data_IF_039544102689
#
_entry.id   IF_039544102689
#
_cell.length_a   1.000
_cell.length_b   1.000
_cell.length_c   1.000
_cell.angle_alpha   90.00
_cell.angle_beta   90.00
_cell.angle_gamma   90.00
#
_symmetry.space_group_name_H-M   'P 1'
#
loop_
_entity.id
_entity.type
_entity.pdbx_description
1 polymer ?
#
# COMPACT_ATOMS: atom_id res chain seq x y z
N UNK A 1 11.10 14.84 10.30
CA UNK A 1 11.49 13.89 8.95
C UNK A 1 10.77 14.38 7.78
N UNK A 2 10.42 14.15 6.29
CA UNK A 2 9.68 14.20 5.79
C UNK A 2 8.69 13.38 5.60
N UNK A 3 7.26 13.37 5.98
CA UNK A 3 5.98 12.96 5.88
C UNK A 3 5.44 12.89 4.53
N UNK A 4 5.18 12.05 3.96
CA UNK A 4 4.02 11.81 2.59
C UNK A 4 2.91 11.35 2.98
N UNK A 5 1.86 11.36 2.73
CA UNK A 5 0.44 11.02 2.16
C UNK A 5 0.86 10.27 0.95
N UNK A 6 0.62 8.63 1.00
CA UNK A 6 0.69 8.12 0.24
C UNK A 6 -0.06 6.80 -0.26
N UNK A 7 -0.63 6.62 -1.35
CA UNK A 7 -1.37 5.22 -1.46
C UNK A 7 -1.59 4.89 -3.30
N UNK A 8 -1.76 4.03 -3.52
CA UNK A 8 -1.96 3.65 -5.15
C UNK A 8 -3.40 3.02 -5.49
N UNK A 9 -3.62 3.15 -6.65
CA UNK A 9 -4.79 2.59 -6.98
C UNK A 9 -4.66 1.33 -7.99
N UNK A 10 -5.08 0.53 -7.95
CA UNK A 10 -5.19 -0.75 -8.54
C UNK A 10 -6.25 -0.99 -9.68
N UNK A 11 -6.31 -1.98 -10.64
CA UNK A 11 -6.92 -2.48 -11.76
C UNK A 11 -6.74 -3.71 -11.51
N UNK A 12 -7.41 -4.99 -10.66
CA UNK A 12 -7.32 -5.73 -10.20
C UNK A 12 -8.76 -6.71 -11.29
N UNK A 13 -8.12 -7.90 -11.85
CA UNK A 13 -9.01 -8.51 -12.23
C UNK A 13 -10.20 -10.01 -11.83
N UNK A 14 -9.32 -10.59 -10.28
CA UNK A 14 -10.09 -11.19 -9.56
C UNK A 14 -11.17 -10.78 -8.64
N UNK A 15 -11.23 -11.31 -7.92
CA UNK A 15 -12.37 -11.46 -6.56
C UNK A 15 -11.82 -10.47 -5.75
N UNK A 16 -10.41 -10.39 -5.62
CA UNK A 16 -9.30 -9.37 -4.48
C UNK A 16 -8.80 -9.08 -5.11
N UNK A 17 -8.06 -7.40 -4.64
CA UNK A 17 -7.10 -7.22 -5.12
C UNK A 17 -6.12 -8.19 -4.56
N UNK A 18 -4.54 -8.49 -5.58
CA UNK A 18 -3.71 -9.21 -5.15
C UNK A 18 -2.16 -8.10 -6.19
N UNK A 19 -1.66 -7.71 -5.03
CA UNK A 19 -0.42 -6.81 -5.87
C UNK A 19 0.43 -7.64 -6.79
N UNK A 20 0.79 -8.84 -6.65
CA UNK A 20 1.81 -9.18 -7.44
C UNK A 20 0.93 -9.42 -9.09
N UNK A 21 -0.28 -9.67 -9.75
CA UNK A 21 -0.44 -9.86 -10.67
C UNK A 21 -1.58 -8.30 -11.15
N UNK A 22 -2.33 -7.30 -10.00
CA UNK A 22 -3.08 -6.03 -10.16
C UNK A 22 -2.41 -5.64 -11.48
N UNK A 23 -3.06 -4.55 -11.86
CA UNK A 23 -2.05 -3.30 -12.80
C UNK A 23 -2.49 -2.57 -12.12
N UNK A 24 -1.05 -1.42 -11.82
CA UNK A 24 -1.33 -0.35 -11.33
C UNK A 24 -1.62 0.78 -11.86
N UNK A 25 -2.41 1.38 -11.38
CA UNK A 25 -3.13 2.88 -12.50
C UNK A 25 -2.41 4.07 -12.00
N UNK A 26 -2.37 4.07 -10.85
CA UNK A 26 -2.39 5.48 -9.90
C UNK A 26 -1.31 5.23 -8.69
N UNK A 27 -0.17 6.56 -8.73
CA UNK A 27 0.71 6.64 -7.38
C UNK A 27 -0.20 8.32 -7.24
N UNK A 28 -0.51 7.96 -5.90
CA UNK A 28 -0.88 9.24 -5.47
C UNK A 28 0.43 9.45 -4.20
N UNK A 29 0.80 10.62 -4.16
CA UNK A 29 1.96 11.37 -2.72
C UNK A 29 1.45 12.60 -2.48
N UNK A 30 1.97 13.20 -1.15
CA UNK A 30 1.81 14.68 -1.20
C UNK A 30 2.41 14.77 0.22
N UNK A 31 3.53 16.02 0.38
CA UNK A 31 4.38 16.00 1.30
C UNK A 31 3.43 16.50 2.48
N UNK A 32 3.28 16.18 3.64
CA UNK A 32 2.77 16.14 5.02
C UNK A 32 3.40 16.88 6.21
N UNK A 33 3.04 17.94 7.19
CA UNK A 33 3.42 17.68 8.38
C UNK A 33 2.68 17.06 9.54
N UNK A 34 3.61 15.74 9.39
CA UNK A 34 3.03 14.73 10.19
C UNK A 34 2.33 15.03 12.07
N UNK A 35 2.84 16.15 12.12
CA UNK A 35 2.22 16.85 13.52
C UNK A 35 1.02 17.45 13.58
N UNK A 36 0.81 17.79 12.47
CA UNK A 36 -0.48 18.67 12.39
C UNK A 36 -2.03 18.14 11.84
N UNK A 37 -0.92 17.18 10.17
CA UNK A 37 -1.77 16.95 9.32
C UNK A 37 -1.97 17.41 8.12
N UNK A 38 -1.39 18.71 8.10
CA UNK A 38 -1.63 19.94 6.71
C UNK A 38 -0.55 19.36 5.84
N UNK A 39 -1.25 19.98 4.40
CA UNK A 39 0.02 19.26 3.43
C UNK A 39 1.19 20.62 3.14
N UNK A 40 1.71 20.29 2.77
CA UNK A 40 3.61 20.86 2.68
C UNK A 40 4.09 21.59 1.36
N UNK A 41 2.87 20.85 0.27
CA UNK A 41 2.96 21.05 -1.29
C UNK A 41 1.77 20.34 -2.13
N UNK A 42 1.68 20.57 -2.98
CA UNK A 42 0.69 19.92 -3.46
C UNK A 42 0.58 18.37 -4.21
N UNK A 43 -0.43 18.06 -3.97
CA UNK A 43 -0.78 16.83 -4.13
C UNK A 43 -0.20 16.16 -5.78
N UNK A 44 0.80 15.22 -5.81
CA UNK A 44 1.42 14.73 -6.99
C UNK A 44 0.09 13.64 -7.28
N UNK A 45 0.25 13.33 -8.44
CA UNK A 45 -0.88 11.78 -8.52
C UNK A 45 -0.05 11.52 -10.72
N UNK A 46 0.40 10.96 -10.12
CA UNK A 46 1.22 10.03 -11.55
C UNK A 46 0.27 9.09 -11.92
N UNK A 47 0.08 8.95 -13.37
CA UNK A 47 -1.03 8.53 -14.15
C UNK A 47 -0.68 7.67 -15.03
N UNK A 48 -1.24 6.22 -14.74
CA UNK A 48 -0.57 5.40 -16.34
C UNK A 48 -1.04 5.67 -17.58
N UNK A 49 -2.63 6.40 -17.96
CA UNK A 49 -3.33 6.15 -19.11
C UNK A 49 -2.79 7.91 -19.56
N UNK A 50 -1.51 8.36 -18.88
CA UNK A 50 -0.70 9.64 -19.47
C UNK A 50 0.44 9.61 -19.98
N UNK A 51 0.87 8.22 -19.58
CA UNK A 51 2.48 7.70 -19.59
C UNK A 51 2.60 6.04 -19.95
N UNK A 52 2.65 5.31 -19.17
CA UNK A 52 2.74 4.10 -18.94
C UNK A 52 2.80 3.79 -17.42
N UNK A 53 2.42 2.55 -17.09
CA UNK A 53 2.57 1.78 -15.85
C UNK A 53 4.43 1.72 -15.40
N UNK A 54 4.82 1.34 -16.43
CA UNK A 54 6.16 1.43 -16.11
C UNK A 54 6.71 2.42 -15.92
N UNK A 55 6.42 3.36 -16.45
CA UNK A 55 6.67 5.61 -16.35
C UNK A 55 6.56 5.60 -14.92
N UNK A 56 5.30 5.81 -14.06
CA UNK A 56 5.13 5.65 -13.03
C UNK A 56 5.65 5.62 -12.03
N UNK A 57 5.94 3.91 -11.86
CA UNK A 57 6.60 3.37 -10.97
C UNK A 57 8.40 3.70 -11.42
N UNK A 58 8.66 3.82 -12.40
CA UNK A 58 9.94 4.14 -12.71
C UNK A 58 10.45 5.79 -11.87
N UNK A 59 9.40 6.73 -12.13
CA UNK A 59 9.17 8.14 -11.73
C UNK A 59 9.26 7.98 -9.88
N UNK A 60 8.10 7.06 -9.45
CA UNK A 60 8.20 6.98 -7.85
C UNK A 60 9.25 6.91 -7.55
N UNK A 61 10.12 5.54 -8.19
CA UNK A 61 11.17 4.60 -7.79
C UNK A 61 12.40 5.87 -7.85
N UNK A 62 12.33 6.60 -8.72
CA UNK A 62 14.07 7.60 -8.84
C UNK A 62 13.78 8.25 -7.70
N UNK A 63 12.11 9.08 -7.46
CA UNK A 63 12.39 10.03 -6.17
C UNK A 63 12.99 9.44 -4.99
N UNK A 64 12.24 8.45 -4.58
CA UNK A 64 12.31 7.91 -3.22
C UNK A 64 13.02 6.59 -2.84
N UNK A 65 13.44 5.76 -3.98
CA UNK A 65 14.07 4.63 -3.70
C UNK A 65 15.33 4.34 -3.82
N UNK A 66 16.13 5.31 -4.97
CA UNK A 66 17.47 5.03 -5.15
C UNK A 66 18.23 4.80 -4.46
N UNK A 67 19.60 4.36 -4.30
CA UNK A 67 20.36 3.53 -3.22
C UNK A 67 20.76 4.76 -2.65
N UNK A 68 21.30 5.91 -3.17
CA UNK A 68 21.48 7.30 -2.56
C UNK A 68 20.61 7.91 -1.18
N UNK A 69 19.29 7.68 -1.12
CA UNK A 69 18.11 8.08 -0.37
C UNK A 69 18.21 7.34 0.92
N UNK A 70 18.86 7.66 2.23
CA UNK A 70 18.05 7.52 2.83
C UNK A 70 16.83 7.00 3.35
N UNK A 71 16.52 6.07 3.88
CA UNK A 71 14.96 5.32 4.26
C UNK A 71 13.93 6.01 5.19
N UNK A 72 15.03 7.13 5.62
CA UNK A 72 13.96 8.44 6.18
C UNK A 72 13.34 9.22 5.27
N UNK A 73 13.96 9.17 3.71
CA UNK A 73 13.37 10.27 3.02
C UNK A 73 12.00 10.30 2.28
N UNK A 74 11.19 9.58 2.60
CA UNK A 74 10.20 9.02 2.22
C UNK A 74 9.11 8.24 3.38
N UNK A 75 8.65 8.73 4.29
CA UNK A 75 7.86 8.16 5.22
C UNK A 75 6.54 8.15 5.10
N UNK A 76 6.20 7.33 4.50
CA UNK A 76 4.25 6.72 3.91
C UNK A 76 3.57 7.01 5.09
N UNK A 77 2.13 7.75 4.85
CA UNK A 77 1.66 7.40 5.51
C UNK A 77 0.16 7.66 5.07
N UNK A 78 -0.69 6.58 5.05
CA UNK A 78 -1.71 6.07 4.35
C UNK A 78 -2.53 4.83 5.14
N UNK A 79 -3.44 4.38 4.58
CA UNK A 79 -4.06 2.94 4.63
C UNK A 79 -3.77 1.61 3.95
N UNK A 80 -3.26 0.90 4.77
CA UNK A 80 -3.43 -0.98 5.08
C UNK A 80 -2.05 -0.68 3.77
N UNK A 81 -0.95 -0.08 4.59
CA UNK A 81 0.05 0.62 3.57
C UNK A 81 0.66 -1.19 2.73
N UNK A 82 0.80 -2.35 3.55
CA UNK A 82 1.13 -3.66 2.90
C UNK A 82 0.33 -3.64 1.41
N UNK A 83 -0.06 -3.45 0.86
CA UNK A 83 -0.80 -3.53 -0.41
C UNK A 83 0.07 -3.13 -1.27
N UNK A 84 0.36 -1.56 -1.06
CA UNK A 84 1.54 -0.26 -1.80
C UNK A 84 2.65 -1.21 -1.75
N UNK A 85 3.74 -1.73 -0.80
CA UNK A 85 4.39 -1.88 -0.04
C UNK A 85 4.79 -3.69 -1.24
N UNK A 86 3.98 -4.44 -1.58
CA UNK A 86 4.01 -5.27 -1.96
C UNK A 86 3.73 -4.94 -3.77
N UNK A 87 3.20 -4.36 -3.76
CA UNK A 87 2.92 -3.49 -5.15
C UNK A 87 4.24 -2.90 -5.21
N UNK A 88 4.74 -2.35 -4.85
CA UNK A 88 5.81 -1.58 -5.20
C UNK A 88 7.03 -2.96 -5.74
N UNK A 89 7.38 -3.88 -4.88
CA UNK A 89 8.25 -4.86 -4.89
C UNK A 89 7.78 -5.26 -6.16
N UNK A 90 6.35 -6.50 -6.56
CA UNK A 90 6.53 -6.81 -7.65
C UNK A 90 6.41 -5.84 -8.89
N UNK A 91 5.84 -4.51 -8.86
CA UNK A 91 6.14 -3.27 -9.91
C UNK A 91 7.87 -3.56 -10.27
N UNK A 92 8.21 -2.93 -9.42
CA UNK A 92 10.02 -3.32 -9.67
C UNK A 92 10.70 -4.33 -10.26
N UNK A 93 10.06 -5.85 -9.56
CA UNK A 93 10.27 -6.85 -10.68
C UNK A 93 10.03 -6.94 -11.68
N UNK A 94 8.84 -6.71 -11.63
CA UNK A 94 8.21 -6.36 -13.50
C UNK A 94 9.15 -5.71 -14.55
N UNK A 95 9.47 -4.30 -14.63
CA UNK A 95 9.71 -3.85 -14.70
C UNK A 95 11.65 -3.39 -15.08
N UNK A 96 11.65 -4.61 -14.01
CA UNK A 96 13.67 -4.89 -13.98
C UNK A 96 14.35 -3.49 -13.95
N UNK A 97 13.49 -2.65 -12.83
CA UNK A 97 14.16 -1.87 -11.37
C UNK A 97 15.15 -2.29 -10.35
N UNK A 98 15.97 -1.68 -9.84
CA UNK A 98 16.70 -2.24 -8.82
C UNK A 98 15.63 -2.43 -7.63
N UNK A 99 15.92 -4.11 -6.93
CA UNK A 99 15.68 -4.64 -6.17
C UNK A 99 14.95 -4.18 -5.07
N UNK A 100 13.86 -3.48 -4.81
CA UNK A 100 13.55 -3.55 -3.21
C UNK A 100 12.52 -4.45 -2.69
N UNK A 101 13.61 -4.46 -1.46
CA UNK A 101 13.01 -6.13 -0.69
C UNK A 101 12.16 -5.64 0.64
N UNK A 102 11.31 -6.56 0.81
CA UNK A 102 10.68 -6.44 2.22
C UNK A 102 11.58 -5.55 3.43
N UNK A 103 12.33 -6.58 3.50
CA UNK A 103 13.66 -6.16 4.53
C UNK A 103 13.65 -4.64 4.45
N UNK A 104 13.46 -4.03 3.49
CA UNK A 104 13.89 -2.57 3.46
C UNK A 104 12.66 -1.74 3.96
N UNK A 105 11.29 -2.35 3.61
CA UNK A 105 10.18 -1.63 3.51
C UNK A 105 9.52 -1.83 4.58
N UNK A 106 9.74 -2.81 5.31
CA UNK A 106 8.61 -3.11 6.35
C UNK A 106 10.04 -3.16 7.80
N UNK A 107 10.99 -3.09 7.63
CA UNK A 107 12.03 -3.19 8.77
C UNK A 107 12.77 -2.08 8.96
N UNK A 108 13.48 -1.75 7.72
CA UNK A 108 14.35 -0.40 7.76
C UNK A 108 13.47 0.64 7.77
N UNK A 109 12.38 0.72 6.60
CA UNK A 109 11.60 2.19 6.41
C UNK A 109 10.58 2.71 7.60
N UNK A 110 10.79 3.67 8.22
CA UNK A 110 9.74 3.43 9.49
C UNK A 110 8.23 4.11 8.21
N UNK A 111 7.00 3.85 8.81
CA UNK A 111 5.87 4.05 7.82
C UNK A 111 4.37 4.59 9.14
N UNK A 112 3.74 5.02 8.75
CA UNK A 112 2.51 5.47 9.94
C UNK A 112 1.18 5.05 8.79
N UNK A 113 0.76 3.13 9.35
CA UNK A 113 -0.33 3.20 8.37
C UNK A 113 -1.27 3.21 9.32
N UNK A 114 -2.53 4.15 8.68
CA UNK A 114 -3.79 4.29 9.92
C UNK A 114 -4.78 3.34 9.74
N UNK A 115 -4.65 2.11 9.64
CA UNK A 115 -5.19 1.05 9.64
C UNK A 115 -5.57 0.58 11.08
N UNK A 116 -4.17 0.72 12.16
CA UNK A 116 -4.50 -0.01 13.17
C UNK A 116 -5.67 1.54 13.71
N UNK A 117 -5.45 2.73 13.32
CA UNK A 117 -6.41 4.00 14.11
C UNK A 117 -7.53 3.68 13.84
N UNK A 118 -8.41 3.41 12.25
CA UNK A 118 -9.13 3.04 11.84
C UNK A 118 -10.46 1.95 12.94
N UNK A 119 -9.47 0.91 12.56
CA UNK A 119 -9.77 -0.38 13.79
C UNK A 119 -10.10 -0.03 15.19
N UNK A 120 -9.22 0.90 15.37
CA UNK A 120 -9.76 1.42 17.36
C UNK A 120 -10.68 2.17 17.26
N UNK A 121 -11.13 2.86 15.97
CA UNK A 121 -12.13 4.14 15.69
C UNK A 121 -13.29 3.06 15.82
N UNK A 122 -13.51 1.85 14.49
CA UNK A 122 -14.48 1.19 15.15
C UNK A 122 -14.67 0.14 15.81
N UNK A 123 -14.28 0.47 16.97
CA UNK A 123 -14.57 -0.22 18.36
C UNK A 123 -13.83 -1.71 18.28
N UNK A 124 -12.97 -0.91 18.07
CA UNK A 124 -11.40 -1.94 18.07
C UNK A 124 -11.96 -3.33 16.80
N UNK A 125 -12.96 -3.29 15.89
CA UNK A 125 -13.59 -3.98 14.72
C UNK A 125 -12.15 -4.33 13.57
N UNK A 126 -12.23 -5.45 12.78
CA UNK A 126 -11.75 -4.85 11.90
C UNK A 126 -12.29 -5.02 10.74
N UNK A 127 -13.89 -5.95 10.62
CA UNK A 127 -14.56 -5.63 9.68
C UNK A 127 -15.60 -4.19 9.95
N UNK A 128 -15.17 -3.80 8.65
CA UNK A 128 -15.94 -2.50 8.46
C UNK A 128 -14.82 -1.45 8.55
N UNK A 129 -13.39 -1.49 8.95
CA UNK A 129 -12.16 -0.44 9.42
C UNK A 129 -11.76 -0.07 8.40
N UNK A 130 -12.72 0.49 7.69
CA UNK A 130 -12.41 1.43 6.43
C UNK A 130 -12.50 2.69 6.09
N UNK A 131 -12.00 3.81 5.81
CA UNK A 131 -11.83 5.30 5.60
C UNK A 131 -13.13 5.88 5.66
N UNK A 132 -14.08 5.41 4.08
CA UNK A 132 -15.40 5.80 3.97
C UNK A 132 -16.60 5.79 5.19
N UNK A 133 -16.27 5.20 5.94
CA UNK A 133 -17.20 5.01 7.54
C UNK A 133 -16.40 6.64 8.39
N UNK A 134 -15.65 6.94 8.06
CA UNK A 134 -14.73 8.09 9.06
C UNK A 134 -14.85 8.79 8.06
N UNK A 135 -15.08 8.99 6.97
CA UNK A 135 -14.97 10.49 6.13
C UNK A 135 -16.49 10.87 5.55
N UNK A 136 -16.48 12.02 4.44
CA UNK A 136 -17.69 12.73 4.17
C UNK A 136 -18.03 11.75 2.36
N UNK A 137 -16.93 10.91 2.11
CA UNK A 137 -16.50 10.33 0.93
C UNK A 137 -18.07 9.81 0.29
N UNK A 138 -18.48 10.00 -1.20
CA UNK A 138 -19.55 9.74 -1.68
C UNK A 138 -19.40 8.08 -2.51
N UNK A 139 -18.05 7.73 -2.48
CA UNK A 139 -18.10 6.24 -3.92
C UNK A 139 -16.46 5.53 -3.00
N UNK A 140 -17.08 4.33 -2.92
CA UNK A 140 -16.18 3.61 -2.56
C UNK A 140 -15.50 3.10 -3.82
N UNK A 141 -14.34 2.31 -3.66
CA UNK A 141 -13.24 1.51 -4.76
C UNK A 141 -13.61 0.72 -5.64
N UNK A 142 -15.30 0.19 -5.54
CA UNK A 142 -15.99 -0.88 -6.14
C UNK A 142 -16.32 -0.26 -7.65
N UNK A 143 -15.95 1.10 -8.00
CA UNK A 143 -16.17 1.66 -9.07
C UNK A 143 -14.75 1.82 -9.82
N UNK A 144 -13.95 1.61 -9.45
CA UNK A 144 -12.38 2.01 -10.04
C UNK A 144 -12.59 1.08 -11.55
N UNK A 145 -12.83 -0.55 -11.34
CA UNK A 145 -12.51 -1.12 -12.06
C UNK A 145 -13.37 -0.53 -13.81
N UNK A 146 -14.52 -0.21 -13.26
CA UNK A 146 -15.56 0.33 -14.61
C UNK A 146 -15.27 0.96 -14.87
N UNK A 147 -14.29 2.14 -14.29
CA UNK A 147 -14.52 3.62 -14.54
C UNK A 147 -12.77 3.62 -15.37
N UNK A 148 -12.00 2.55 -15.05
CA UNK A 148 -10.99 2.44 -16.00
C UNK A 148 -10.99 1.62 -17.04
N UNK A 149 -12.08 0.55 -17.15
CA UNK A 149 -12.76 -0.07 -18.40
C UNK A 149 -13.63 1.16 -19.01
N UNK A 150 -13.94 1.88 -18.94
CA UNK A 150 -14.78 2.80 -19.93
C UNK A 150 -13.89 4.22 -19.70
N UNK A 151 -12.44 4.08 -19.73
CA UNK A 151 -11.69 5.07 -19.90
C UNK A 151 -12.22 6.77 -19.06
N UNK A 152 -12.99 6.74 -17.97
CA UNK A 152 -13.47 7.40 -17.15
C UNK A 152 -12.29 8.27 -16.31
N UNK A 153 -11.46 8.66 -16.83
CA UNK A 153 -10.06 8.87 -15.92
C UNK A 153 -10.15 9.79 -14.96
N UNK A 154 -10.95 10.94 -15.52
CA UNK A 154 -11.49 12.20 -14.86
C UNK A 154 -12.30 11.13 -13.26
N UNK A 155 -13.29 10.84 -13.54
CA UNK A 155 -13.73 10.19 -12.41
C UNK A 155 -12.50 9.51 -10.74
N UNK A 156 -11.66 8.93 -12.06
CA UNK A 156 -10.29 7.94 -11.36
C UNK A 156 -9.66 9.30 -10.45
N UNK A 157 -9.26 10.52 -11.08
CA UNK A 157 -8.60 11.17 -10.50
C UNK A 157 -9.27 12.13 -9.53
N UNK A 158 -10.75 12.50 -9.80
CA UNK A 158 -11.60 13.00 -8.49
C UNK A 158 -11.73 12.13 -7.03
N UNK A 159 -11.55 10.29 -7.31
CA UNK A 159 -11.58 9.56 -6.40
C UNK A 159 -10.71 9.80 -5.65
N UNK A 160 -9.41 9.48 -5.87
CA UNK A 160 -7.95 9.69 -5.91
C UNK A 160 -8.13 11.05 -4.91
N UNK A 161 -8.43 11.99 -5.58
CA UNK A 161 -8.81 13.51 -4.70
C UNK A 161 -9.31 13.35 -3.05
N UNK A 162 -10.26 12.85 -3.71
CA UNK A 162 -11.55 12.73 -2.79
C UNK A 162 -10.56 11.86 -1.16
N UNK A 163 -9.73 10.68 -1.76
CA UNK A 163 -9.54 9.90 -0.59
C UNK A 163 -8.46 10.49 -0.37
N UNK A 164 -7.50 11.25 -0.78
CA UNK A 164 -6.22 12.35 -0.32
C UNK A 164 -7.29 13.50 0.71
N UNK A 165 -8.17 14.12 0.55
CA UNK A 165 -8.91 14.86 1.55
C UNK A 165 -9.14 14.16 2.53
N UNK A 166 -9.96 13.14 2.65
CA UNK A 166 -9.98 12.12 3.48
C UNK A 166 -9.14 11.72 4.82
N UNK A 167 -7.99 11.36 3.99
CA UNK A 167 -6.93 10.97 4.81
C UNK A 167 -6.23 12.13 4.96
N UNK A 168 -6.31 13.48 4.66
CA UNK A 168 -5.36 14.19 5.36
C UNK A 168 -6.78 14.92 6.78
N UNK A 169 -8.08 15.12 6.53
CA UNK A 169 -8.99 15.27 7.06
C UNK A 169 -9.09 14.26 8.93
N UNK A 170 -8.69 13.22 8.33
CA UNK A 170 -8.60 12.12 9.49
C UNK A 170 -7.02 12.71 10.59
N UNK A 171 -6.12 12.96 9.67
CA UNK A 171 -4.60 13.32 10.18
C UNK A 171 -4.70 14.49 10.84
N UNK A 172 -5.30 15.66 10.67
CA UNK A 172 -6.06 16.60 11.20
C UNK A 172 -6.77 16.63 12.61
N UNK A 173 -7.60 15.68 12.47
CA UNK A 173 -8.61 15.14 13.46
C UNK A 173 -7.68 14.91 14.37
N UNK A 174 -7.21 13.68 14.01
CA UNK A 174 -6.27 12.97 15.24
C UNK A 174 -5.28 14.00 15.98
N UNK A 175 -4.95 14.97 15.17
CA UNK A 175 -4.03 15.81 15.50
C UNK A 175 -4.42 16.35 16.66
N UNK A 176 -6.01 17.22 16.32
CA UNK A 176 -6.60 18.38 17.18
C UNK A 176 -7.05 17.53 18.32
N UNK A 177 -6.94 16.49 18.39
CA UNK A 177 -7.67 15.58 19.86
C UNK A 177 -6.48 14.82 20.59
N UNK A 178 -5.71 14.50 19.83
CA UNK A 178 -4.75 13.72 20.82
C UNK A 178 -4.24 14.31 21.94
N UNK A 179 -4.23 14.96 22.61
CA UNK A 179 -4.66 15.69 23.90
C UNK A 179 -5.36 15.31 24.75
N UNK A 180 -6.45 14.91 24.09
CA UNK A 180 -7.98 14.27 25.25
C UNK A 180 -7.54 12.68 25.48
N UNK A 181 -6.49 12.00 24.75
CA UNK A 181 -6.21 10.73 24.93
C UNK A 181 -5.67 10.72 26.48
N UNK A 182 -5.60 10.75 27.15
CA UNK A 182 -5.64 10.55 28.26
C UNK A 182 -3.67 10.71 28.32
N UNK A 183 -3.27 9.80 27.16
CA UNK A 183 -1.59 9.42 27.40
C UNK A 183 -1.17 10.50 27.10
N UNK A 184 -0.37 11.28 28.24
CA UNK A 184 0.85 12.23 27.88
C UNK A 184 2.26 11.65 27.81
N UNK A 185 2.74 12.24 26.98
CA UNK A 185 4.10 11.78 26.95
C UNK A 185 4.78 12.17 28.37
N UNK A 186 5.29 11.01 28.36
CA UNK A 186 6.57 10.96 29.95
C UNK A 186 7.42 12.69 29.64
N UNK A 187 7.51 13.28 30.20
CA UNK A 187 8.71 14.37 29.95
C UNK A 187 10.24 13.75 30.18
N UNK A 188 11.21 14.01 29.35
CA UNK A 188 12.80 13.78 29.08
C UNK A 188 13.20 14.89 30.01
N UNK A 189 12.46 15.29 31.46
CA UNK A 189 13.22 16.08 32.06
C UNK A 189 12.82 15.50 33.44
N UNK A 190 13.20 14.45 34.16
CA UNK A 190 13.62 14.32 35.68
C UNK A 190 14.75 14.50 35.60
N UNK A 191 15.22 15.22 36.69
CA UNK A 191 16.30 15.69 37.06
C UNK A 191 17.39 14.63 37.22
N UNK A 192 18.59 14.95 36.52
CA UNK A 192 19.38 14.08 36.41
C UNK A 192 20.49 14.22 37.44
N UNK A 193 20.55 13.21 38.76
CA UNK A 193 20.90 13.39 40.02
C UNK A 193 22.47 13.67 39.20
N UNK A 194 22.99 14.66 39.72
CA UNK A 194 24.77 14.86 39.39
C UNK A 194 24.79 13.35 39.67
N UNK A 195 26.15 12.87 38.63
CA UNK A 195 26.96 12.01 38.97
C UNK A 195 28.03 12.00 40.31
N UNK A 196 28.37 11.53 41.21
CA UNK A 196 28.90 11.48 41.90
C UNK A 196 30.67 11.72 41.41
N UNK A 197 31.29 12.52 41.80
CA UNK A 197 32.47 12.87 41.01
C UNK A 197 33.60 11.78 41.30
N UNK A 198 34.11 11.96 40.43
CA UNK A 198 35.43 10.64 40.64
C UNK A 198 36.27 10.79 41.87
N UNK A 199 36.17 10.14 42.53
CA UNK A 199 36.79 9.95 44.18
C UNK A 199 38.40 9.86 43.31
N UNK A 200 39.27 10.69 43.48
CA UNK A 200 40.61 11.01 43.78
C UNK A 200 41.17 10.76 44.84
N UNK A 201 41.65 9.23 45.07
CA UNK A 201 42.60 8.88 45.82
C UNK A 201 42.66 6.81 45.78
N UNK A 202 42.97 6.21 45.32
CA UNK A 202 44.02 5.80 46.35
C UNK A 202 45.09 4.94 45.10
N UNK A 203 46.63 4.81 45.42
CA UNK A 203 47.74 4.09 44.40
C UNK A 203 47.60 2.99 43.62
N UNK A 204 48.68 3.09 42.36
CA UNK A 204 48.97 1.57 41.80
C UNK A 204 49.23 0.58 42.33
N UNK A 205 49.05 -0.94 42.45
CA UNK A 205 49.94 -1.66 42.52
C UNK A 205 50.78 -1.84 41.33
N UNK A 206 51.51 -1.68 41.13
CA UNK A 206 52.72 -2.52 40.12
C UNK A 206 52.53 -3.68 40.32
N UNK A 207 52.15 -4.34 38.73
CA UNK A 207 52.48 -5.54 38.43
C UNK A 207 53.82 -5.84 37.89
N UNK A 208 54.07 -6.88 37.67
CA UNK A 208 55.44 -7.28 36.86
C UNK A 208 55.38 -7.61 35.51
N UNK A 209 56.17 -7.44 34.77
CA UNK A 209 56.11 -7.55 33.15
C UNK A 209 56.20 -8.97 33.07
N UNK A 210 55.17 -9.20 31.87
CA UNK A 210 54.70 -10.66 31.81
C UNK A 210 54.98 -10.85 30.03
N UNK A 211 56.47 -11.47 30.01
CA UNK A 211 56.91 -11.55 29.04
C UNK A 211 55.83 -11.88 27.36
N UNK A 212 56.03 -11.54 26.65
CA UNK A 212 55.00 -11.23 25.27
C UNK A 212 55.67 -12.57 24.21
N UNK A 213 55.17 -13.61 23.89
CA UNK A 213 55.68 -14.69 22.98
C UNK A 213 55.30 -14.00 21.53
N UNK A 214 56.59 -13.98 21.03
CA UNK A 214 56.79 -13.26 19.17
C UNK A 214 55.42 -14.14 18.42
N UNK A 215 55.43 -12.88 17.72
CA UNK A 215 54.21 -12.78 16.39
C UNK A 215 55.28 -13.97 15.28
N UNK A 216 54.52 -14.87 14.68
CA UNK A 216 54.76 -15.48 13.38
C UNK A 216 54.22 -14.46 12.39
N UNK A 217 55.00 -14.56 11.21
CA UNK A 217 54.97 -13.20 9.89
C UNK A 217 53.78 -13.97 9.29
N UNK A 218 53.24 -13.53 8.35
CA UNK A 218 52.25 -13.80 7.27
C UNK A 218 53.17 -14.40 5.99
N UNK A 219 53.17 -15.41 5.91
CA UNK A 219 53.62 -15.96 5.09
C UNK A 219 52.67 -16.11 3.14
N UNK A 220 52.79 -15.76 2.00
CA UNK A 220 52.35 -15.18 1.11
C UNK A 220 51.86 -16.67 0.43
N UNK A 221 50.58 -16.53 -0.26
CA UNK A 221 50.45 -17.87 -0.88
C UNK A 221 51.52 -18.16 -2.45
N UNK A 222 51.11 -19.32 -2.56
CA UNK A 222 51.84 -19.77 -3.53
C UNK A 222 50.91 -21.19 -4.53
N UNK A 223 50.87 -20.46 -5.84
CA UNK A 223 49.84 -21.01 -6.56
C UNK A 223 50.80 -22.70 -6.81
N UNK A 224 49.92 -23.86 -7.32
CA UNK A 224 50.50 -24.07 -8.50
C UNK A 224 49.69 -24.82 -8.95
N UNK A 225 49.53 -24.58 -10.76
CA UNK A 225 49.02 -25.43 -11.43
C UNK A 225 49.92 -25.77 -13.28
N UNK A 226 49.43 -26.71 -14.31
CA UNK A 226 48.85 -27.42 -14.33
C UNK A 226 49.26 -28.83 -14.62
N UNK A 227 48.62 -30.22 -14.49
CA UNK A 227 49.11 -31.21 -15.74
C UNK A 227 47.34 -31.90 -15.10
N UNK A 228 46.38 -32.87 -16.04
CA UNK A 228 47.26 -33.64 -17.10
C UNK A 228 47.53 -35.10 -16.50
N UNK A 229 47.14 -36.31 -17.05
CA UNK A 229 46.26 -36.91 -17.81
C UNK A 229 45.45 -37.88 -17.38
N UNK A 230 44.71 -38.26 -19.40
CA UNK A 230 44.06 -39.36 -19.81
C UNK A 230 44.19 -40.65 -18.26
N UNK A 231 43.18 -41.84 -18.50
CA UNK A 231 41.75 -41.61 -19.39
C UNK A 231 41.50 -43.12 -19.12
N UNK A 232 39.87 -43.65 -19.42
CA UNK A 232 39.41 -45.14 -20.22
C UNK A 232 37.97 -45.19 -20.18
N UNK A 233 37.58 -45.35 -21.63
CA UNK A 233 36.16 -45.92 -21.61
C UNK A 233 36.40 -47.44 -22.06
N UNK A 234 35.77 -48.07 -22.76
CA UNK A 234 34.33 -48.41 -22.53
C UNK A 234 33.22 -48.81 -21.59
N UNK A 235 31.37 -48.89 -21.77
CA UNK A 235 30.68 -49.11 -23.21
C UNK A 235 29.47 -48.52 -22.31
N UNK A 236 28.06 -48.57 -23.13
CA UNK A 236 27.49 -48.74 -24.42
C UNK A 236 26.34 -47.82 -24.56
N UNK A 237 25.87 -47.92 -25.96
CA UNK A 237 25.89 -48.49 -26.97
C UNK A 237 24.30 -49.18 -27.46
N UNK A 238 23.06 -48.53 -27.87
CA UNK A 238 22.60 -48.25 -28.83
C UNK A 238 21.85 -47.11 -29.35
N UNK A 239 21.46 -47.20 -30.53
CA UNK A 239 20.68 -46.06 -31.71
C UNK A 239 21.04 -46.84 -33.29
N UNK A 240 20.31 -46.18 -34.11
CA UNK A 240 19.79 -44.91 -34.06
C UNK A 240 17.78 -44.85 -35.07
N UNK A 241 17.35 -43.71 -35.10
CA UNK A 241 16.45 -43.06 -35.75
C UNK A 241 15.76 -43.55 -36.79
N UNK A 242 15.30 -42.75 -38.07
CA UNK A 242 13.71 -42.00 -37.51
C UNK A 242 13.09 -42.71 -39.25
N UNK A 243 12.17 -41.93 -39.70
CA UNK A 243 10.70 -41.94 -40.11
C UNK A 243 9.66 -40.70 -39.60
N UNK A 244 9.19 -40.07 -40.84
CA UNK A 244 9.37 -39.28 -41.70
C UNK A 244 7.80 -37.91 -41.86
N UNK A 245 8.35 -37.50 -43.43
CA UNK A 245 7.23 -36.80 -43.59
C UNK A 245 7.56 -36.26 -45.17
N UNK A 246 7.06 -35.59 -46.07
CA UNK A 246 5.39 -35.07 -46.31
C UNK A 246 4.59 -35.52 -47.29
N UNK A 247 3.16 -34.99 -48.15
CA UNK A 247 2.81 -34.95 -48.95
C UNK A 247 2.16 -33.69 -49.06
N UNK A 248 1.19 -33.37 -50.19
CA UNK A 248 -0.17 -32.56 -50.86
C UNK A 248 -0.34 -32.87 -51.83
N UNK A 249 -2.23 -32.88 -51.67
CA UNK A 249 -2.76 -32.56 -52.95
C UNK A 249 -4.05 -31.39 -52.22
N UNK A 250 -4.45 -30.95 -53.28
CA UNK A 250 -5.11 -30.37 -54.36
C UNK A 250 -6.56 -30.05 -53.94
N UNK A 251 -7.23 -29.39 -54.71
CA UNK A 251 -8.04 -28.31 -55.75
C UNK A 251 -9.27 -29.30 -55.11
N UNK A 252 -11.09 -29.04 -55.31
CA UNK A 252 -11.04 -27.49 -55.92
C UNK A 252 -12.76 -26.95 -55.53
N UNK A 253 -12.69 -25.68 -56.05
CA UNK A 253 -14.22 -24.85 -56.67
C UNK A 253 -14.21 -25.57 -57.84
N UNK A 254 -15.92 -25.43 -58.31
CA UNK A 254 -16.35 -23.93 -58.28
C UNK A 254 -18.06 -24.31 -58.18
N UNK A 255 -18.94 -23.13 -57.79
CA UNK A 255 -20.31 -22.96 -57.91
C UNK A 255 -20.67 -22.06 -57.66
N UNK A 256 -20.84 -20.97 -58.80
CA UNK A 256 -21.47 -19.84 -59.08
C UNK A 256 -22.82 -19.39 -59.59
N UNK A 257 -23.59 -18.38 -59.09
CA UNK A 257 -24.69 -17.69 -59.53
C UNK A 257 -25.74 -18.09 -58.66
N UNK A 258 -26.88 -16.73 -58.53
CA UNK A 258 -26.85 -15.40 -59.14
C UNK A 258 -27.85 -14.58 -58.40
N UNK A 259 -28.31 -13.17 -58.18
CA UNK A 259 -29.43 -12.72 -58.26
C UNK A 259 -30.21 -12.67 -56.66
N UNK A 260 -31.09 -11.17 -56.21
CA UNK A 260 -30.56 -10.30 -56.15
C UNK A 260 -32.05 -9.51 -55.80
N UNK A 261 -31.76 -7.97 -55.27
CA UNK A 261 -32.99 -7.63 -55.51
C UNK A 261 -34.07 -7.72 -54.07
N UNK A 262 -34.89 -7.05 -53.39
CA UNK A 262 -34.45 -5.13 -53.38
C UNK A 262 -35.33 -4.67 -51.92
N UNK A 263 -34.95 -3.17 -51.70
CA UNK A 263 -35.80 -2.36 -50.97
C UNK A 263 -37.06 -2.49 -49.90
N UNK A 264 -37.08 -1.70 -49.11
CA UNK A 264 -37.91 -1.28 -48.29
C UNK A 264 -39.04 -1.58 -47.28
N UNK A 265 -39.73 -0.97 -46.04
CA UNK A 265 -40.21 -1.27 -44.96
C UNK A 265 -40.13 -0.80 -43.93
N UNK A 266 -40.58 0.19 -43.03
CA UNK A 266 -41.37 0.31 -42.15
C UNK A 266 -42.77 -0.36 -42.19
N UNK A 267 -43.54 -0.45 -41.09
CA UNK A 267 -43.45 0.31 -40.21
C UNK A 267 -44.74 -0.09 -39.03
N UNK A 268 -44.52 0.24 -37.31
CA UNK A 268 -45.73 -0.09 -36.57
C UNK A 268 -45.81 -1.11 -36.81
N UNK A 269 -47.45 -1.16 -35.37
CA UNK A 269 -47.86 -0.64 -34.46
C UNK A 269 -48.43 -2.04 -33.50
N UNK A 270 -49.25 -2.07 -32.48
CA UNK A 270 -50.33 -2.32 -31.69
C UNK A 270 -49.36 -3.62 -30.75
N UNK A 271 -49.47 -3.35 -29.79
CA UNK A 271 -50.32 -2.81 -28.36
C UNK A 271 -51.20 -4.09 -27.69
N UNK A 272 -51.53 -4.13 -26.66
CA UNK A 272 -52.82 -4.42 -26.08
C UNK A 272 -52.93 -6.13 -25.53
N UNK A 273 -52.37 -6.01 -24.13
CA UNK A 273 -53.42 -7.18 -22.74
C UNK A 273 -53.06 -8.37 -23.38
N UNK A 274 -53.12 -9.35 -22.65
CA UNK A 274 -53.99 -9.37 -21.25
C UNK A 274 -53.82 -10.34 -20.14
N UNK A 275 -53.57 -10.11 -18.79
CA UNK A 275 -53.69 -11.03 -17.87
C UNK A 275 -53.10 -11.74 -17.68
N UNK A 276 -52.75 -12.73 -16.77
CA UNK A 276 -53.53 -12.66 -14.83
C UNK A 276 -52.24 -13.00 -13.94
N UNK A 277 -53.24 -12.98 -12.55
CA UNK A 277 -52.47 -13.32 -11.55
C UNK A 277 -51.37 -13.82 -10.85
N UNK A 278 -51.09 -14.84 -9.58
CA UNK A 278 -51.24 -13.94 -8.24
C UNK A 278 -50.76 -14.10 -6.93
N UNK A 279 -50.62 -13.37 -6.75
CA UNK A 279 -49.51 -12.55 -5.02
C UNK A 279 -49.49 -13.80 -3.96
N UNK A 280 -48.60 -14.03 -2.82
CA UNK A 280 -48.10 -13.96 -2.20
C UNK A 280 -46.57 -13.85 -1.82
N UNK A 281 -46.00 -13.35 -0.61
CA UNK A 281 -46.65 -12.07 0.38
C UNK A 281 -45.55 -12.50 1.76
N UNK A 282 -44.43 -11.98 1.81
CA UNK A 282 -44.18 -12.09 3.48
C UNK A 282 -42.60 -11.29 3.19
N UNK A 283 -41.75 -10.21 3.53
CA UNK A 283 -42.22 -9.45 4.82
C UNK A 283 -41.14 -8.45 5.19
N UNK A 284 -41.12 -6.91 5.47
CA UNK A 284 -39.87 -6.06 5.25
C UNK A 284 -38.99 -6.10 6.03
N UNK A 285 -37.69 -6.08 5.25
CA UNK A 285 -36.53 -4.99 5.82
C UNK A 285 -36.77 -4.08 6.91
N UNK A 286 -36.32 -3.82 8.14
CA UNK A 286 -36.14 -2.62 9.05
C UNK A 286 -35.33 -1.56 8.39
N UNK A 287 -35.60 -0.38 8.40
CA UNK A 287 -34.97 0.40 7.83
C UNK A 287 -34.81 1.41 8.30
N UNK A 288 -33.42 1.11 9.77
CA UNK A 288 -32.86 1.82 10.68
C UNK A 288 -32.74 3.52 9.87
N UNK A 289 -32.28 4.53 10.36
CA UNK A 289 -31.84 5.86 9.91
C UNK A 289 -31.25 6.11 10.14
N UNK A 290 -29.80 6.71 10.21
CA UNK A 290 -28.98 7.56 9.67
C UNK A 290 -28.67 7.80 11.17
N UNK A 291 -27.48 7.69 11.91
CA UNK A 291 -27.29 7.81 13.20
C UNK A 291 -26.58 9.73 13.56
N UNK A 292 -27.49 10.58 13.40
CA UNK A 292 -26.67 11.62 13.83
C UNK A 292 -25.75 11.72 14.89
N UNK A 293 -25.33 12.60 14.63
CA UNK A 293 -24.41 12.83 15.96
C UNK A 293 -24.37 13.13 17.33
N UNK A 294 -24.17 12.38 18.04
CA UNK A 294 -24.67 12.90 19.13
C UNK A 294 -23.64 13.58 19.88
N UNK A 295 -24.57 14.93 19.96
CA UNK A 295 -24.08 16.37 20.88
C UNK A 295 -24.07 15.67 22.24
N UNK A 296 -22.76 15.38 22.84
CA UNK A 296 -22.64 15.34 24.14
C UNK A 296 -22.16 16.59 24.65
N UNK A 297 -23.22 17.13 24.90
CA UNK A 297 -23.02 18.54 26.49
C UNK A 297 -22.40 17.73 27.51
N UNK A 298 -21.40 18.61 28.14
CA UNK A 298 -21.15 18.20 29.32
C UNK A 298 -21.58 18.27 30.95
N UNK A 299 -22.11 17.31 31.18
CA UNK A 299 -22.74 18.07 32.57
C UNK A 299 -22.32 18.40 33.62
N UNK A 300 -23.43 20.15 34.10
CA UNK A 300 -22.53 20.59 35.09
C UNK A 300 -22.64 20.51 36.02
N UNK A 301 -21.73 19.54 36.87
CA UNK A 301 -21.22 19.36 38.67
C UNK A 301 -21.93 20.84 38.81
N UNK A 302 -23.21 20.87 39.32
CA UNK A 302 -23.40 21.66 40.72
C UNK A 302 -22.50 21.24 42.04
N UNK A 303 -21.65 21.45 42.39
CA UNK A 303 -21.24 21.21 43.96
C UNK A 303 -21.42 22.53 44.78
N UNK A 304 -22.75 22.44 45.50
CA UNK A 304 -23.08 23.14 46.33
C UNK A 304 -22.68 23.52 47.46
N UNK A 305 -21.29 24.19 47.89
CA UNK A 305 -20.72 24.36 49.25
C UNK A 305 -21.16 25.64 50.07
N UNK A 306 -22.13 24.88 50.95
CA UNK A 306 -22.46 25.96 51.95
C UNK A 306 -21.35 27.07 52.55
N UNK A 307 -21.46 28.11 52.67
CA UNK A 307 -19.97 29.40 53.70
C UNK A 307 -20.45 28.54 54.96
N UNK A 308 -19.29 28.81 55.36
CA UNK A 308 -19.22 28.72 57.37
C UNK A 308 -19.99 29.68 57.55
N UNK A 309 -20.84 29.55 58.94
CA UNK A 309 -21.18 31.11 59.63
C UNK A 309 -20.29 31.05 60.82
N UNK A 310 -19.45 32.54 60.74
CA UNK A 310 -18.55 32.96 61.17
C UNK A 310 -18.90 33.97 62.34
N UNK A 311 -19.48 33.81 63.26
CA UNK A 311 -20.01 34.62 64.18
C UNK A 311 -19.16 35.40 65.46
N UNK A 312 -19.17 36.62 65.52
CA UNK A 312 -18.67 36.83 66.69
C UNK A 312 -19.70 36.95 67.84
#
# INVERSE_FOLDING_TARGET
>A
MPAYYFAMEGYHTGEKPDPAVDKLITIQYQKIDLTTGEPLGELTILKEWESSEQQIITTFYNEFFRPEMPVTHFIPVGMSLDYEYEMIIAKCRQYKLPAITSHQLYFQRPRFDLRSIVVLLNDGRFAGARLDLFSSKKYDGSHMRKWYENKDFKKIEHFVREETEAVLKLLQYLSKYKTRLGITKKEEGGPRKPAPAPSSARGEPVLPARQVPARPHPASPKSPAPSMQAAKKPADARSPAPKKSPAKLLKAEPGTQRKGSAQLGKAESGDAKRSSGKAKSAAPRSSAPPSQFRKHAPTRNTSTRKPAERRR
#
